data_IF_237769510116
#
_entry.id   IF_237769510116
#
_cell.length_a   1.000
_cell.length_b   1.000
_cell.length_c   1.000
_cell.angle_alpha   90.00
_cell.angle_beta   90.00
_cell.angle_gamma   90.00
#
_symmetry.space_group_name_H-M   'P 1'
#
loop_
_entity.id
_entity.type
_entity.pdbx_description
1 polymer ?
#
# COMPACT_ATOMS: atom_id res chain seq x y z
N UNK A 1 0.80 -2.28 9.25
CA UNK A 1 2.08 -2.78 8.20
C UNK A 1 1.16 -4.22 8.11
N UNK A 2 1.54 -4.22 6.66
CA UNK A 2 1.10 -5.54 5.95
C UNK A 2 2.20 -6.01 5.08
N UNK A 3 2.14 -7.28 5.00
CA UNK A 3 3.22 -8.07 4.16
C UNK A 3 2.21 -9.39 3.31
N UNK A 4 2.56 -9.10 1.82
CA UNK A 4 2.25 -10.38 1.25
C UNK A 4 3.13 -10.85 0.46
N UNK A 5 3.30 -12.37 0.33
CA UNK A 5 4.25 -12.94 -0.35
C UNK A 5 3.69 -13.88 -1.00
N UNK A 6 3.86 -14.24 -2.57
CA UNK A 6 3.13 -15.16 -3.59
C UNK A 6 4.39 -15.92 -4.45
N UNK A 7 4.19 -16.94 -3.82
CA UNK A 7 5.36 -18.09 -4.40
C UNK A 7 4.38 -18.82 -5.30
N UNK A 8 5.40 -19.57 -6.12
CA UNK A 8 5.00 -20.64 -7.89
C UNK A 8 5.49 -21.71 -6.64
N UNK A 9 4.94 -22.73 -6.74
CA UNK A 9 5.82 -23.68 -6.07
C UNK A 9 5.90 -25.19 -7.52
N UNK A 10 5.94 -24.52 -8.44
CA UNK A 10 5.33 -25.19 -10.05
C UNK A 10 7.19 -24.70 -10.36
N UNK A 11 6.44 -23.49 -10.60
CA UNK A 11 8.27 -23.48 -11.18
C UNK A 11 9.02 -23.31 -10.20
N UNK A 12 8.57 -22.59 -9.06
CA UNK A 12 10.08 -22.55 -7.64
C UNK A 12 10.70 -21.48 -8.09
N UNK A 13 9.46 -20.66 -8.33
CA UNK A 13 10.00 -18.70 -8.56
C UNK A 13 8.95 -17.71 -7.65
N UNK A 14 9.46 -16.79 -6.96
CA UNK A 14 9.03 -15.90 -6.69
C UNK A 14 8.32 -15.06 -7.77
N UNK A 15 6.59 -15.02 -7.10
CA UNK A 15 5.44 -14.55 -8.31
C UNK A 15 5.49 -12.94 -8.16
N UNK A 16 5.33 -12.86 -6.99
CA UNK A 16 4.98 -11.12 -6.21
C UNK A 16 5.32 -11.32 -4.57
N UNK A 17 6.38 -10.17 -4.11
CA UNK A 17 6.31 -9.45 -3.08
C UNK A 17 5.48 -8.37 -3.00
N UNK A 18 4.47 -7.97 -1.74
CA UNK A 18 3.67 -6.83 -1.45
C UNK A 18 4.78 -6.38 -0.27
N UNK A 19 4.75 -5.07 -0.12
CA UNK A 19 4.98 -4.41 1.22
C UNK A 19 4.00 -3.18 1.62
N UNK A 20 3.50 -3.17 2.78
CA UNK A 20 2.69 -1.96 2.69
C UNK A 20 2.96 -1.45 4.01
N UNK A 21 3.27 -0.05 4.07
CA UNK A 21 3.38 1.09 5.15
C UNK A 21 1.96 1.97 5.29
N UNK A 22 0.99 1.82 5.96
CA UNK A 22 -0.03 2.76 6.68
C UNK A 22 0.24 3.31 7.65
N UNK A 23 0.19 4.83 7.39
CA UNK A 23 0.02 5.58 8.58
C UNK A 23 -1.13 6.70 8.62
N UNK A 24 -1.96 6.63 9.37
CA UNK A 24 -3.27 7.77 10.06
C UNK A 24 -2.51 8.40 11.12
N UNK A 25 -2.45 9.71 10.32
CA UNK A 25 -2.57 10.80 11.07
C UNK A 25 -4.05 11.28 11.44
N UNK A 26 -4.04 12.26 12.21
CA UNK A 26 -5.76 13.61 13.30
C UNK A 26 -6.58 14.04 11.67
N UNK A 27 -5.45 14.27 10.54
CA UNK A 27 -6.51 14.30 9.82
C UNK A 27 -6.54 14.27 8.04
N UNK A 28 -5.50 13.19 7.97
CA UNK A 28 -4.72 13.13 6.81
C UNK A 28 -3.85 11.20 7.47
N UNK A 29 -3.91 10.68 6.27
CA UNK A 29 -3.59 8.98 6.31
C UNK A 29 -2.75 9.33 5.25
N UNK A 30 -1.49 8.74 5.36
CA UNK A 30 -0.38 8.32 4.07
C UNK A 30 -0.27 6.73 4.03
N UNK A 31 -0.13 6.13 3.13
CA UNK A 31 0.54 4.79 2.50
C UNK A 31 1.40 4.58 1.13
N UNK A 32 2.59 3.87 1.66
CA UNK A 32 3.23 3.49 1.11
C UNK A 32 3.41 1.92 0.84
N UNK A 33 3.59 1.74 -0.73
CA UNK A 33 3.10 0.21 -1.32
C UNK A 33 4.70 -0.01 -2.12
N UNK A 34 4.94 -1.14 -1.40
CA UNK A 34 6.60 -1.50 -2.34
C UNK A 34 5.96 -2.48 -3.18
N UNK A 35 6.16 -3.06 -4.28
CA UNK A 35 5.50 -4.37 -5.15
C UNK A 35 6.26 -4.84 -5.87
N UNK A 36 7.27 -6.31 -5.48
CA UNK A 36 8.42 -6.79 -6.27
C UNK A 36 7.84 -7.83 -7.05
N UNK A 37 7.73 -7.88 -8.17
CA UNK A 37 7.46 -9.01 -9.22
C UNK A 37 8.15 -9.52 -10.11
N UNK A 38 7.86 -10.57 -10.61
CA UNK A 38 8.55 -11.55 -11.38
C UNK A 38 9.31 -10.78 -12.63
N UNK A 39 8.57 -9.87 -13.33
CA UNK A 39 8.95 -8.49 -14.01
C UNK A 39 8.87 -7.15 -13.32
N UNK A 40 9.75 -6.51 -12.65
CA UNK A 40 9.28 -5.07 -12.45
C UNK A 40 9.36 -5.04 -10.97
N UNK A 41 9.51 -3.04 -10.81
CA UNK A 41 9.42 -3.18 -9.41
C UNK A 41 8.47 -1.67 -9.23
N UNK A 42 7.12 -1.59 -8.44
CA UNK A 42 6.38 -0.80 -8.62
C UNK A 42 6.58 -0.38 -7.39
N UNK A 43 6.22 1.12 -7.02
CA UNK A 43 6.45 2.10 -6.16
C UNK A 43 5.18 2.81 -6.09
N UNK A 44 4.45 2.75 -5.20
CA UNK A 44 3.06 3.30 -5.01
C UNK A 44 2.86 3.98 -3.64
N UNK A 45 2.55 5.84 -3.72
CA UNK A 45 2.58 6.65 -2.64
C UNK A 45 1.20 7.11 -2.48
N UNK A 46 0.56 7.00 -1.88
CA UNK A 46 -0.91 7.37 -1.48
C UNK A 46 -1.38 8.50 -0.59
N UNK A 47 -1.45 9.74 -0.60
CA UNK A 47 -1.94 10.76 0.33
C UNK A 47 -3.39 11.03 0.43
N UNK A 48 -4.02 10.79 1.51
CA UNK A 48 -5.74 10.65 1.99
C UNK A 48 -6.00 11.68 2.85
N UNK A 49 -6.45 12.76 2.40
CA UNK A 49 -7.04 13.89 3.44
C UNK A 49 -8.29 13.54 4.11
N UNK A 50 -8.17 12.86 5.36
CA UNK A 50 -9.40 12.81 5.70
C UNK A 50 -10.14 13.93 6.76
N UNK A 51 -11.00 13.94 6.34
CA UNK A 51 -12.22 15.08 6.61
C UNK A 51 -12.05 14.89 8.49
N UNK A 52 -11.72 15.85 9.14
CA UNK A 52 -12.15 15.67 10.65
C UNK A 52 -13.77 15.19 11.02
N UNK A 53 -13.72 13.80 11.65
CA UNK A 53 -14.91 13.80 12.41
C UNK A 53 -15.90 14.50 12.63
N UNK A 54 -16.66 15.27 12.36
CA UNK A 54 -17.75 16.59 12.22
C UNK A 54 -17.36 17.47 11.59
N UNK A 55 -16.47 17.81 10.58
CA UNK A 55 -16.38 18.63 9.50
C UNK A 55 -16.52 18.02 8.00
N UNK A 56 -18.00 18.05 7.72
CA UNK A 56 -18.29 17.74 6.41
C UNK A 56 -17.60 18.86 5.15
N UNK A 57 -16.90 17.69 4.32
CA UNK A 57 -16.33 19.22 2.77
C UNK A 57 -17.45 19.18 2.29
N UNK A 58 -17.93 20.65 2.66
CA UNK A 58 -18.72 21.29 1.10
C UNK A 58 -18.19 21.95 0.22
N UNK A 59 -18.26 21.26 -1.01
CA UNK A 59 -18.04 21.64 -2.19
C UNK A 59 -18.73 22.84 -2.83
#
# INVERSE_FOLDING_TARGET
MSFEHIYDLKEGELRSQTYEVRRSFQCWETALRFRDRQSGFDVNMEISLTAFPGTGIQF
#
